data_IF_529996359896
#
_entry.id   IF_529996359896
#
_cell.length_a   1.000
_cell.length_b   1.000
_cell.length_c   1.000
_cell.angle_alpha   90.00
_cell.angle_beta   90.00
_cell.angle_gamma   90.00
#
_symmetry.space_group_name_H-M   'P 1'
#
loop_
_entity.id
_entity.type
_entity.pdbx_description
1 polymer ?
#
# COMPACT_ATOMS: atom_id res chain seq x y z
N UNK A 1 -18.48 18.61 -6.00
CA UNK A 1 -19.99 18.05 -6.19
C UNK A 1 -19.92 16.58 -5.67
N UNK A 2 -18.70 15.62 -6.15
CA UNK A 2 -19.05 14.53 -5.78
C UNK A 2 -18.48 14.04 -4.19
N UNK A 3 -17.75 14.58 -3.86
CA UNK A 3 -17.11 14.29 -2.41
C UNK A 3 -18.30 14.95 -1.16
N UNK A 4 -19.20 16.11 -1.71
CA UNK A 4 -20.30 16.61 -1.11
C UNK A 4 -21.45 15.22 -1.14
N UNK A 5 -21.53 14.59 -2.18
CA UNK A 5 -22.56 13.25 -2.16
C UNK A 5 -21.85 12.42 -1.19
N UNK A 6 -20.88 12.16 -1.46
CA UNK A 6 -19.98 10.68 -0.34
C UNK A 6 -20.23 10.74 0.22
N UNK A 7 -20.21 12.23 1.34
CA UNK A 7 -20.56 12.75 2.86
C UNK A 7 -21.20 12.80 2.99
N UNK A 8 -22.26 12.99 2.13
CA UNK A 8 -23.94 12.85 3.25
C UNK A 8 -24.76 11.35 3.13
N UNK A 9 -23.85 11.02 1.92
CA UNK A 9 -24.22 9.64 2.05
C UNK A 9 -24.07 8.85 3.06
N UNK A 10 -23.70 9.02 4.20
CA UNK A 10 -23.31 8.41 5.36
C UNK A 10 -22.02 6.79 5.39
N UNK A 11 -22.27 6.92 4.20
CA UNK A 11 -20.91 5.36 4.12
C UNK A 11 -19.47 6.09 3.86
N UNK A 12 -19.08 6.96 3.82
CA UNK A 12 -17.83 7.65 3.98
C UNK A 12 -16.90 6.95 4.48
N UNK A 13 -17.50 6.60 5.67
CA UNK A 13 -16.50 5.60 6.76
C UNK A 13 -15.74 4.29 6.46
N UNK A 14 -16.67 3.58 5.30
CA UNK A 14 -16.24 2.59 5.11
C UNK A 14 -15.73 2.88 3.48
N UNK A 15 -16.10 4.06 2.64
CA UNK A 15 -15.34 4.30 2.04
C UNK A 15 -13.50 4.58 2.42
N UNK A 16 -13.68 5.44 3.58
CA UNK A 16 -11.95 5.86 3.97
C UNK A 16 -11.40 4.66 4.38
N UNK A 17 -11.97 3.24 5.17
CA UNK A 17 -11.48 2.18 5.42
C UNK A 17 -11.14 1.29 4.02
N UNK A 18 -11.65 1.38 3.32
CA UNK A 18 -11.33 0.65 2.06
C UNK A 18 -9.80 0.89 1.38
N UNK A 19 -9.54 2.65 1.39
CA UNK A 19 -8.58 3.01 0.88
C UNK A 19 -7.61 3.10 1.86
N UNK A 20 -7.96 3.26 2.77
CA UNK A 20 -6.66 3.26 3.71
C UNK A 20 -6.10 2.24 4.02
N UNK A 21 -6.88 0.63 4.31
CA UNK A 21 -6.29 -0.32 4.22
C UNK A 21 -5.56 -0.75 3.17
N UNK A 22 -6.01 -0.52 2.04
CA UNK A 22 -4.93 -0.53 1.21
C UNK A 22 -3.70 -0.10 1.01
N UNK A 23 -3.57 1.13 1.14
CA UNK A 23 -2.39 2.37 1.32
C UNK A 23 -1.17 1.69 2.25
N UNK A 24 -2.14 1.52 3.84
CA UNK A 24 -1.53 0.67 4.46
C UNK A 24 -0.35 -0.59 4.21
N UNK A 25 -0.66 -1.62 3.18
CA UNK A 25 -0.19 -2.62 2.34
C UNK A 25 0.69 -2.23 1.60
N UNK A 26 0.51 -0.88 0.57
CA UNK A 26 1.86 -0.44 0.31
C UNK A 26 2.58 0.24 0.85
N UNK A 27 2.12 1.04 2.47
CA UNK A 27 3.33 1.51 3.06
C UNK A 27 4.10 0.46 3.50
N UNK A 28 3.85 -0.52 4.37
CA UNK A 28 4.56 -1.61 4.71
C UNK A 28 5.21 -2.32 3.70
N UNK A 29 5.14 -2.52 2.21
CA UNK A 29 6.07 -2.59 1.13
C UNK A 29 6.90 -1.28 1.19
N UNK A 30 6.52 -0.29 0.78
CA UNK A 30 7.30 0.64 0.77
C UNK A 30 8.68 0.70 1.49
N UNK A 31 7.80 0.97 2.72
CA UNK A 31 8.87 0.88 4.02
C UNK A 31 9.93 -0.54 3.84
N UNK A 32 9.33 -1.53 3.45
CA UNK A 32 10.13 -3.14 3.44
C UNK A 32 10.75 -2.77 2.78
N UNK A 33 10.78 -2.10 1.75
CA UNK A 33 11.64 -2.03 -0.02
C UNK A 33 13.34 -0.83 0.82
N UNK A 34 13.12 -0.52 1.57
CA UNK A 34 14.46 0.47 2.25
C UNK A 34 15.54 -0.29 2.43
N UNK A 35 14.75 -1.62 3.37
CA UNK A 35 15.81 -2.69 3.60
C UNK A 35 15.88 -3.36 2.09
N UNK A 36 15.26 -4.11 1.41
CA UNK A 36 15.81 -4.95 0.36
C UNK A 36 16.86 -3.55 -0.47
N UNK A 37 16.84 -2.17 -0.78
CA UNK A 37 17.18 -1.76 -1.45
C UNK A 37 18.54 -1.68 -1.01
N UNK A 38 18.48 -1.55 0.39
CA UNK A 38 19.81 -1.45 0.96
C UNK A 38 21.12 -2.57 1.27
N UNK A 39 20.28 -3.82 1.21
CA UNK A 39 21.13 -4.62 0.52
C UNK A 39 21.65 -5.40 -0.82
N UNK A 40 20.71 -4.86 -1.89
CA UNK A 40 21.10 -5.08 -2.87
C UNK A 40 22.06 -3.83 -3.62
N UNK A 41 21.69 -2.54 -3.32
CA UNK A 41 22.60 -1.67 -3.64
C UNK A 41 23.59 -1.16 -2.58
N UNK A 42 24.53 -1.69 -2.03
CA UNK A 42 25.17 -0.98 -0.59
C UNK A 42 26.03 -0.07 -1.18
N UNK A 43 26.95 0.42 -2.31
CA UNK A 43 27.79 1.59 -2.67
C UNK A 43 26.97 2.08 -3.45
N UNK A 44 25.20 2.66 -3.66
CA UNK A 44 24.76 3.41 -4.09
C UNK A 44 24.55 4.94 -3.40
N UNK A 45 25.44 5.91 -3.87
CA UNK A 45 25.93 7.39 -3.11
C UNK A 45 24.40 7.41 -2.51
N UNK A 46 24.12 7.88 -1.68
CA UNK A 46 22.94 8.37 -0.43
C UNK A 46 23.33 9.82 0.02
N UNK A 47 22.55 10.49 -0.97
CA UNK A 47 22.56 11.91 -0.34
C UNK A 47 21.65 12.46 1.05
N UNK A 48 20.57 11.37 1.01
CA UNK A 48 19.79 11.65 2.38
C UNK A 48 19.56 10.08 3.49
N UNK A 49 20.24 9.89 4.65
CA UNK A 49 20.05 9.21 5.36
C UNK A 49 18.74 9.44 5.76
N UNK A 50 17.42 8.47 6.38
CA UNK A 50 16.86 8.54 7.68
C UNK A 50 17.63 8.98 8.23
N UNK A 51 16.92 9.87 9.27
CA UNK A 51 17.36 10.19 11.11
C UNK A 51 16.82 8.99 11.83
N UNK A 52 17.85 8.28 12.83
CA UNK A 52 17.50 7.11 13.25
C UNK A 52 17.46 6.25 12.49
N UNK A 53 17.83 5.55 11.90
CA UNK A 53 18.25 4.20 10.67
C UNK A 53 18.70 3.37 11.62
N UNK A 54 18.45 2.33 12.10
CA UNK A 54 17.29 1.35 11.18
C UNK A 54 15.83 1.19 12.42
N UNK A 55 16.00 2.30 13.05
CA UNK A 55 14.72 2.13 14.16
C UNK A 55 13.54 2.86 13.45
N UNK A 56 13.33 3.76 12.32
CA UNK A 56 12.58 4.61 11.80
C UNK A 56 11.49 3.58 11.18
N UNK A 57 12.63 3.07 10.09
CA UNK A 57 11.81 2.30 9.03
C UNK A 57 10.88 1.15 9.60
N UNK A 58 12.01 0.29 10.54
CA UNK A 58 11.21 -0.77 11.34
C UNK A 58 9.72 -0.60 12.47
N UNK A 59 10.01 0.63 12.79
CA UNK A 59 8.60 1.62 13.62
C UNK A 59 7.63 1.72 12.44
N UNK A 60 8.07 1.98 11.70
CA UNK A 60 7.11 2.48 10.67
C UNK A 60 6.37 0.83 10.19
N UNK A 61 7.43 0.08 9.42
CA UNK A 61 6.74 -1.12 9.08
C UNK A 61 5.66 -1.67 9.86
N UNK A 62 6.47 -1.48 11.43
CA UNK A 62 5.85 -2.81 12.31
C UNK A 62 4.57 -2.25 12.55
N UNK A 63 4.23 -0.45 12.67
CA UNK A 63 2.54 -0.05 12.44
C UNK A 63 2.10 -0.57 11.67
N UNK A 64 2.67 -0.64 10.42
CA UNK A 64 2.30 -0.71 8.96
C UNK A 64 1.76 -2.05 8.90
N UNK A 65 2.04 -2.79 9.34
CA UNK A 65 1.80 -4.80 9.45
C UNK A 65 0.46 -4.80 10.59
N UNK A 66 0.87 -3.57 11.65
CA UNK A 66 0.00 -4.18 13.24
C UNK A 66 -1.38 -3.23 12.35
N UNK A 67 -1.29 -2.23 11.95
CA UNK A 67 -2.83 -1.65 11.44
C UNK A 67 -3.47 -2.19 10.61
N UNK A 68 -2.65 -3.02 9.14
CA UNK A 68 -3.38 -3.95 8.34
C UNK A 68 -3.87 -5.18 9.37
N UNK A 69 -3.21 -5.81 10.66
CA UNK A 69 -3.39 -7.12 11.05
C UNK A 69 -5.17 -6.42 12.03
N UNK A 70 -4.77 -5.25 12.71
CA UNK A 70 -5.95 -4.38 13.61
C UNK A 70 -6.91 -4.26 12.48
N UNK A 71 -6.83 -4.02 11.24
CA UNK A 71 -8.33 -3.68 10.23
C UNK A 71 -8.46 -4.96 10.03
N UNK A 72 -8.12 -6.13 9.80
CA UNK A 72 -8.48 -6.81 9.13
C UNK A 72 -9.14 -7.81 10.28
N UNK A 73 -8.65 -7.69 11.55
CA UNK A 73 -9.89 -7.75 12.29
C UNK A 73 -10.85 -7.34 13.02
N UNK A 74 -11.12 -6.01 12.94
CA UNK A 74 -12.01 -5.16 13.15
C UNK A 74 -12.96 -4.99 11.85
N UNK A 75 -12.43 -5.00 10.65
CA UNK A 75 -13.75 -5.00 9.72
C UNK A 75 -13.28 -5.90 8.45
N UNK A 76 -13.45 -7.19 8.85
CA UNK A 76 -12.70 -8.45 7.59
C UNK A 76 -13.61 -8.15 6.38
N UNK A 77 -14.73 -7.81 6.48
CA UNK A 77 -15.28 -7.35 4.77
C UNK A 77 -14.71 -6.21 3.90
N UNK A 78 -14.63 -5.15 4.75
CA UNK A 78 -13.64 -3.81 3.79
C UNK A 78 -12.26 -4.47 3.55
N UNK A 79 -11.54 -5.26 4.80
CA UNK A 79 -10.45 -5.68 4.12
C UNK A 79 -9.95 -6.92 2.92
N UNK A 80 -11.34 -7.85 2.84
CA UNK A 80 -11.51 -8.51 2.11
C UNK A 80 -11.02 -7.91 0.50
N UNK A 81 -12.61 -6.54 0.50
CA UNK A 81 -12.59 -6.29 -0.79
C UNK A 81 -11.67 -5.27 -1.03
N UNK A 82 -10.93 -4.44 -0.52
CA UNK A 82 -9.40 -4.00 -0.67
C UNK A 82 -8.29 -5.41 -0.94
N UNK A 83 -8.46 -6.12 -0.44
CA UNK A 83 -7.24 -7.40 -1.11
C UNK A 83 -8.37 -7.70 -2.09
N UNK A 84 -9.71 -7.86 -2.69
CA UNK A 84 -10.15 -8.52 -3.94
C UNK A 84 -9.66 -6.91 -5.04
N UNK A 85 -9.71 -5.88 -4.80
CA UNK A 85 -9.30 -4.63 -5.46
C UNK A 85 -7.65 -4.80 -6.04
N UNK A 86 -6.65 -5.60 -5.05
CA UNK A 86 -5.29 -5.41 -5.02
C UNK A 86 -4.98 -6.50 -6.45
N UNK A 87 -5.78 -7.33 -6.03
CA UNK A 87 -5.95 -9.04 -6.74
C UNK A 87 -6.66 -9.13 -8.19
N UNK A 88 -7.04 -7.72 -8.88
CA UNK A 88 -8.00 -7.62 -9.57
C UNK A 88 -7.19 -6.60 -10.47
N UNK A 89 -5.76 -6.18 -9.76
CA UNK A 89 -4.91 -4.95 -10.22
C UNK A 89 -3.87 -5.89 -11.19
N UNK A 90 -3.17 -7.31 -10.85
CA UNK A 90 -2.41 -7.83 -11.09
C UNK A 90 -3.39 -8.68 -13.13
N UNK A 91 -4.36 -8.94 -12.70
CA UNK A 91 -4.59 -9.71 -14.61
C UNK A 91 -4.52 -8.23 -15.41
N UNK A 92 -5.10 -6.82 -14.47
CA UNK A 92 -5.68 -5.61 -15.32
C UNK A 92 -4.19 -5.68 -16.10
N UNK A 93 -2.78 -5.58 -15.07
CA UNK A 93 -1.10 -5.07 -15.48
C UNK A 93 -1.57 -6.40 -16.77
N UNK A 94 -1.31 -7.23 -16.24
CA UNK A 94 -0.86 -8.77 -17.60
C UNK A 94 -1.53 -8.36 -18.71
N UNK A 95 -3.03 -8.11 -18.79
CA UNK A 95 -3.41 -7.75 -20.31
C UNK A 95 -2.92 -6.40 -20.85
N UNK A 96 -2.43 -5.55 -20.09
CA UNK A 96 -2.42 -4.37 -20.48
C UNK A 96 -0.59 -4.52 -20.78
N UNK A 97 -0.13 -5.24 -20.16
CA UNK A 97 1.53 -5.71 -20.65
C UNK A 97 1.65 -6.55 -21.54
N UNK A 98 0.67 -7.20 -21.93
CA UNK A 98 0.66 -8.08 -22.91
C UNK A 98 -0.04 -7.16 -24.58
N UNK A 99 -0.58 -6.69 -24.31
CA UNK A 99 -0.68 -5.32 -25.91
C UNK A 99 0.21 -4.45 -25.92
N UNK A 100 1.57 -3.92 -25.10
CA UNK A 100 2.60 -3.34 -25.33
C UNK A 100 3.42 -4.08 -25.79
N UNK A 101 3.52 -5.55 -25.39
CA UNK A 101 4.78 -6.07 -26.45
C UNK A 101 4.43 -6.52 -27.46
N UNK A 102 2.74 -5.79 -28.34
CA UNK A 102 2.80 -5.58 -30.10
C UNK A 102 3.44 -4.48 -30.38
N UNK A 103 4.09 -3.12 -29.60
CA UNK A 103 4.60 -1.80 -30.30
C UNK A 103 6.41 -2.19 -30.58
N UNK A 104 7.07 -3.18 -29.80
CA UNK A 104 8.42 -2.79 -29.78
C UNK A 104 8.91 -4.02 -31.26
#
# INVERSE_FOLDING_TARGET
>A
IWAIILILSGTFYQLITYVAFTDWIFFALAGASVFLFRKRQPDAERPYKTLGYPLTPIFFVGISVWFVLNTLVGAPLQSLAGLGFLVIGIPVYVFWKKSNKMEV
#
